data_IF_900081707369
#
_entry.id   IF_900081707369
#
_cell.length_a   1.000
_cell.length_b   1.000
_cell.length_c   1.000
_cell.angle_alpha   90.00
_cell.angle_beta   90.00
_cell.angle_gamma   90.00
#
_symmetry.space_group_name_H-M   'P 1'
#
loop_
_entity.id
_entity.type
_entity.pdbx_description
1 polymer ?
#
# COMPACT_ATOMS: atom_id res chain seq x y z
N UNK A 1 -4.70 18.18 14.85
CA UNK A 1 -4.87 16.84 15.42
C UNK A 1 -6.29 16.36 15.97
N UNK A 2 -6.74 16.88 17.43
CA UNK A 2 -7.82 16.10 17.73
C UNK A 2 -9.46 16.66 16.34
N UNK A 3 -8.97 17.38 15.62
CA UNK A 3 -10.44 17.25 14.34
C UNK A 3 -9.85 15.90 13.65
N UNK A 4 -8.74 15.74 13.25
CA UNK A 4 -8.34 15.13 11.97
C UNK A 4 -8.39 13.29 12.94
N UNK A 5 -8.42 13.22 14.15
CA UNK A 5 -8.52 12.16 14.83
C UNK A 5 -9.94 11.62 14.98
N UNK A 6 -10.45 12.75 14.90
CA UNK A 6 -12.15 12.84 14.77
C UNK A 6 -12.78 12.18 13.50
N UNK A 7 -12.18 12.18 12.56
CA UNK A 7 -12.04 11.75 11.14
C UNK A 7 -11.32 10.30 10.71
N UNK A 8 -10.20 10.45 11.20
CA UNK A 8 -9.47 9.21 10.65
C UNK A 8 -8.57 8.67 12.27
N UNK A 9 -8.26 7.76 12.95
CA UNK A 9 -7.93 7.52 14.19
C UNK A 9 -6.51 7.01 14.50
N UNK A 10 -6.22 7.09 13.03
CA UNK A 10 -4.78 6.99 12.47
C UNK A 10 -4.04 8.47 12.98
N UNK A 11 -4.76 9.11 12.54
CA UNK A 11 -4.08 10.77 13.13
C UNK A 11 -3.35 10.78 14.42
N UNK A 12 -3.83 10.12 15.74
CA UNK A 12 -3.25 10.08 16.96
C UNK A 12 -2.21 9.56 17.13
N UNK A 13 -1.84 8.83 15.82
CA UNK A 13 0.08 7.59 16.51
C UNK A 13 0.55 7.79 15.24
N UNK A 14 0.08 7.93 13.50
CA UNK A 14 0.32 8.16 12.10
C UNK A 14 0.85 9.79 11.64
N UNK A 15 1.84 10.04 11.28
CA UNK A 15 2.38 11.20 10.49
C UNK A 15 1.03 11.74 10.07
N UNK A 16 1.39 13.03 10.05
CA UNK A 16 0.38 14.32 8.92
C UNK A 16 1.24 14.90 8.46
N UNK A 17 0.92 15.14 7.12
CA UNK A 17 1.06 15.78 5.99
C UNK A 17 0.29 16.30 5.46
N UNK A 18 0.70 18.05 5.87
CA UNK A 18 -0.27 19.50 5.93
C UNK A 18 0.36 19.59 4.49
N UNK A 19 -0.60 20.04 3.50
CA UNK A 19 -0.37 20.82 2.45
C UNK A 19 -1.40 22.20 2.41
N UNK A 20 -0.99 23.23 2.57
CA UNK A 20 -1.84 24.63 1.93
C UNK A 20 -2.10 24.83 0.84
N UNK A 21 -3.18 25.15 0.64
CA UNK A 21 -3.89 25.30 -0.81
C UNK A 21 -2.74 26.38 -1.78
N UNK A 22 -2.42 27.47 -1.50
CA UNK A 22 -1.21 28.10 -1.55
C UNK A 22 0.22 28.06 -1.41
N UNK A 23 0.76 26.67 -1.12
CA UNK A 23 2.06 25.88 -1.24
C UNK A 23 1.39 24.94 -2.54
N UNK A 24 -0.02 24.41 -2.85
CA UNK A 24 0.36 23.33 -3.84
C UNK A 24 0.42 24.73 -5.31
N UNK A 25 -0.67 25.38 -4.97
CA UNK A 25 -0.46 26.52 -6.14
C UNK A 25 0.41 26.97 -6.19
N UNK A 26 1.54 27.24 -5.27
CA UNK A 26 2.82 27.91 -5.47
C UNK A 26 4.01 26.76 -6.44
N UNK A 27 3.17 25.29 -5.84
CA UNK A 27 4.04 23.93 -7.00
C UNK A 27 3.92 23.99 -8.33
N UNK A 28 2.74 24.44 -8.55
CA UNK A 28 1.69 24.36 -9.56
C UNK A 28 2.28 25.05 -10.88
N UNK A 29 2.28 26.05 -10.07
CA UNK A 29 2.88 27.70 -10.67
C UNK A 29 4.23 27.19 -11.39
N UNK A 30 4.90 26.60 -10.47
CA UNK A 30 6.73 27.11 -10.65
C UNK A 30 6.53 26.10 -11.94
N UNK A 31 6.21 24.36 -11.64
CA UNK A 31 6.50 23.43 -12.52
C UNK A 31 5.56 23.23 -13.85
N UNK A 32 4.59 23.90 -13.48
CA UNK A 32 3.51 23.86 -14.76
C UNK A 32 2.79 24.79 -15.15
N UNK A 33 3.16 25.83 -14.79
CA UNK A 33 2.60 27.51 -14.66
C UNK A 33 0.64 27.35 -14.91
N UNK A 34 0.32 26.40 -13.95
CA UNK A 34 -0.93 26.40 -13.49
C UNK A 34 -1.44 26.40 -12.18
N UNK A 35 -3.09 26.79 -11.40
CA UNK A 35 -3.34 26.62 -10.75
C UNK A 35 -4.07 24.99 -10.37
N UNK A 36 -4.24 25.02 -9.20
CA UNK A 36 -5.30 23.59 -8.38
C UNK A 36 -6.83 23.92 -9.23
N UNK A 37 -6.98 24.98 -9.54
CA UNK A 37 -8.70 24.67 -9.75
C UNK A 37 -8.28 24.67 -11.81
N UNK A 38 -7.28 24.71 -12.02
CA UNK A 38 -7.10 24.59 -13.75
C UNK A 38 -7.04 22.82 -13.71
N UNK A 39 -6.71 22.15 -12.74
CA UNK A 39 -6.71 20.53 -12.45
C UNK A 39 -7.89 20.19 -12.66
N UNK A 40 -7.75 18.74 -12.81
CA UNK A 40 -9.18 18.05 -12.48
C UNK A 40 -9.65 17.39 -11.34
N UNK A 41 -8.50 18.06 -9.98
CA UNK A 41 -8.63 17.24 -8.73
C UNK A 41 -8.62 15.96 -8.87
N UNK A 42 -7.90 15.36 -9.95
CA UNK A 42 -7.70 13.96 -9.17
C UNK A 42 -7.38 13.72 -8.05
N UNK A 43 -7.55 12.47 -7.51
CA UNK A 43 -7.43 11.85 -6.20
C UNK A 43 -7.24 12.87 -4.96
N UNK A 44 -7.66 14.32 -5.24
CA UNK A 44 -7.86 15.52 -4.45
C UNK A 44 -8.36 15.12 -3.08
N UNK A 45 -9.70 14.33 -3.35
CA UNK A 45 -10.68 13.95 -2.51
C UNK A 45 -10.33 12.70 -1.74
N UNK A 46 -9.20 11.97 -1.89
CA UNK A 46 -8.93 11.64 -1.37
C UNK A 46 -7.76 12.02 0.19
N UNK A 47 -7.68 13.24 0.35
CA UNK A 47 -6.73 14.11 1.20
C UNK A 47 -8.22 14.71 2.21
N UNK A 48 -7.48 15.23 3.65
CA UNK A 48 -8.82 15.74 4.46
C UNK A 48 -8.60 16.81 4.24
N UNK A 49 -8.89 17.98 3.45
CA UNK A 49 -9.62 19.30 3.14
C UNK A 49 -10.38 19.66 4.65
N UNK A 50 -9.34 20.83 5.24
CA UNK A 50 -10.20 21.17 6.49
C UNK A 50 -10.27 22.71 5.95
N UNK A 51 -11.63 23.28 5.83
CA UNK A 51 -11.79 24.67 5.60
C UNK A 51 -11.37 26.10 6.32
N UNK A 52 -11.19 25.86 7.27
CA UNK A 52 -10.65 26.48 8.52
C UNK A 52 -9.37 26.88 8.03
N UNK A 53 -8.31 26.30 7.74
CA UNK A 53 -7.01 26.00 7.37
C UNK A 53 -6.40 26.17 6.34
N UNK A 54 -7.40 26.23 4.97
CA UNK A 54 -7.47 25.92 3.83
C UNK A 54 -6.25 25.18 3.47
N UNK A 55 -6.16 24.09 3.76
CA UNK A 55 -5.51 22.94 3.78
C UNK A 55 -5.69 21.60 3.65
N UNK A 56 -5.29 20.40 2.62
CA UNK A 56 -4.73 19.29 2.43
C UNK A 56 -4.47 19.03 3.72
N UNK A 57 -4.44 17.75 4.19
CA UNK A 57 -4.12 16.73 5.22
C UNK A 57 -4.19 15.30 4.49
N UNK A 58 -3.30 14.46 4.90
CA UNK A 58 -2.67 12.79 4.88
C UNK A 58 -2.53 12.53 6.04
N UNK A 59 -2.99 11.60 6.52
CA UNK A 59 -3.31 10.72 7.64
C UNK A 59 -1.49 9.40 6.61
N UNK A 60 -0.46 9.31 7.14
CA UNK A 60 0.45 8.78 6.26
C UNK A 60 1.44 7.87 7.47
N UNK A 61 0.99 6.38 7.74
CA UNK A 61 1.99 5.86 8.52
C UNK A 61 3.51 5.20 7.82
N UNK A 62 4.54 5.84 8.33
CA UNK A 62 5.76 5.00 7.82
C UNK A 62 5.80 3.81 8.50
N UNK A 63 6.12 3.06 7.61
CA UNK A 63 6.25 1.25 7.47
C UNK A 63 4.65 0.73 7.01
N UNK A 64 5.16 0.22 5.90
CA UNK A 64 4.40 -1.32 5.68
C UNK A 64 4.47 -2.10 6.63
N UNK A 65 3.54 -2.72 7.76
CA UNK A 65 3.71 -3.32 8.68
C UNK A 65 3.99 -5.27 8.15
N UNK A 66 4.85 -4.77 7.43
CA UNK A 66 5.74 -6.29 6.96
C UNK A 66 5.32 -7.73 7.74
N UNK A 67 4.83 -7.73 8.27
CA UNK A 67 4.60 -9.32 9.46
C UNK A 67 4.07 -10.34 8.37
N UNK A 68 4.99 -10.67 7.04
CA UNK A 68 5.08 -12.04 6.43
C UNK A 68 5.11 -13.59 7.41
N UNK A 69 3.99 -13.66 7.48
CA UNK A 69 3.68 -14.83 8.64
C UNK A 69 3.78 -16.38 7.37
N UNK A 70 5.02 -16.59 7.09
CA UNK A 70 5.30 -18.00 6.34
C UNK A 70 4.65 -19.45 7.30
N UNK A 71 3.29 -19.76 6.41
CA UNK A 71 2.67 -20.99 7.31
C UNK A 71 2.90 -22.63 6.75
N UNK A 72 4.04 -22.44 5.32
CA UNK A 72 4.41 -23.73 4.81
C UNK A 72 5.62 -23.54 3.67
N UNK A 73 5.81 -24.75 3.46
CA UNK A 73 7.12 -24.25 2.50
C UNK A 73 7.46 -26.00 1.80
N UNK A 74 7.91 -26.06 0.75
CA UNK A 74 8.00 -27.47 0.14
C UNK A 74 8.89 -26.94 -0.89
N UNK A 75 9.92 -27.77 -0.93
CA UNK A 75 11.15 -27.44 -2.14
C UNK A 75 10.80 -29.30 -2.80
N UNK A 76 11.28 -28.93 -4.21
CA UNK A 76 10.72 -29.87 -5.50
C UNK A 76 12.28 -30.11 -6.15
N UNK A 77 12.23 -31.70 -5.98
CA UNK A 77 13.19 -31.93 -6.68
C UNK A 77 14.20 -31.09 -8.17
N UNK A 78 13.24 -30.77 -8.50
CA UNK A 78 13.63 -29.81 -9.77
C UNK A 78 14.72 -28.10 -9.26
N UNK A 79 14.15 -28.14 -7.75
CA UNK A 79 14.84 -26.75 -7.39
C UNK A 79 13.96 -25.48 -6.85
N UNK A 80 12.71 -26.05 -7.01
CA UNK A 80 11.65 -25.02 -6.70
C UNK A 80 11.31 -24.99 -5.34
N UNK A 81 11.35 -23.60 -4.37
CA UNK A 81 10.91 -23.26 -3.42
C UNK A 81 9.71 -22.67 -3.20
N UNK A 82 8.71 -23.05 -2.92
CA UNK A 82 7.30 -22.85 -3.00
C UNK A 82 6.76 -22.58 -1.44
N UNK A 83 6.37 -21.49 -0.98
CA UNK A 83 6.26 -21.07 0.21
C UNK A 83 4.77 -20.61 0.11
N UNK A 84 3.54 -21.18 1.47
CA UNK A 84 2.67 -19.72 1.50
C UNK A 84 2.94 -19.04 2.82
N UNK A 85 2.58 -17.83 2.93
CA UNK A 85 2.41 -17.02 3.87
C UNK A 85 1.61 -16.08 3.73
N UNK A 86 1.29 -15.62 5.14
CA UNK A 86 0.22 -14.07 5.38
C UNK A 86 0.71 -12.98 5.28
N UNK A 87 0.19 -12.38 4.74
CA UNK A 87 1.17 -10.08 4.66
C UNK A 87 -0.59 -9.88 4.25
N UNK A 88 -0.26 -8.42 5.55
CA UNK A 88 -1.72 -7.69 5.64
C UNK A 88 -3.39 -8.47 5.59
N UNK A 89 -3.06 -9.45 5.89
CA UNK A 89 -4.29 -10.38 6.43
C UNK A 89 -5.35 -11.27 4.95
N UNK A 90 -3.79 -11.13 4.16
CA UNK A 90 -4.16 -11.94 2.83
C UNK A 90 -3.51 -12.93 2.56
N UNK A 91 -3.33 -14.21 2.31
CA UNK A 91 -2.70 -15.43 1.84
C UNK A 91 -2.21 -14.85 0.69
N UNK A 92 -0.92 -15.56 0.75
CA UNK A 92 0.04 -15.24 -0.84
C UNK A 92 0.49 -17.10 -0.89
N UNK A 93 0.99 -17.59 -2.29
CA UNK A 93 1.92 -18.65 -2.80
C UNK A 93 2.61 -17.78 -3.52
N UNK A 94 4.49 -17.86 -3.06
CA UNK A 94 5.58 -17.49 -3.68
C UNK A 94 5.82 -18.85 -3.93
N UNK A 95 6.30 -18.66 -5.41
CA UNK A 95 7.50 -19.42 -5.66
C UNK A 95 8.71 -19.27 -6.50
N UNK A 96 9.91 -19.72 -5.88
CA UNK A 96 11.30 -19.21 -6.36
C UNK A 96 11.69 -20.74 -6.48
N UNK A 97 12.84 -20.13 -7.77
CA UNK A 97 13.50 -21.09 -8.32
C UNK A 97 14.65 -20.92 -7.72
N UNK A 98 15.75 -21.87 -7.55
CA UNK A 98 17.06 -21.78 -6.54
C UNK A 98 18.29 -21.85 -7.83
N UNK A 99 19.22 -20.85 -7.45
CA UNK A 99 20.09 -20.72 -8.43
C UNK A 99 21.67 -21.17 -7.69
N UNK A 100 22.36 -20.82 -8.26
CA UNK A 100 24.13 -21.00 -7.07
C UNK A 100 24.44 -20.72 -5.82
N UNK A 101 23.58 -19.59 -5.28
CA UNK A 101 23.57 -19.01 -3.66
C UNK A 101 22.14 -18.62 -3.60
N UNK A 102 21.34 -18.25 -4.33
CA UNK A 102 20.51 -17.28 -4.82
C UNK A 102 18.88 -17.80 -4.89
N UNK A 103 18.30 -17.17 -5.03
CA UNK A 103 16.59 -17.29 -5.44
C UNK A 103 16.43 -16.59 -6.56
N UNK A 104 15.81 -16.64 -7.73
CA UNK A 104 15.07 -15.96 -8.51
C UNK A 104 13.80 -16.30 -8.40
N UNK A 105 12.51 -15.30 -8.13
CA UNK A 105 11.30 -14.74 -7.84
C UNK A 105 10.63 -15.59 -9.25
N UNK A 106 9.98 -16.40 -9.02
CA UNK A 106 9.57 -16.87 -10.23
C UNK A 106 7.37 -16.41 -9.91
N UNK A 107 6.96 -16.24 -9.41
CA UNK A 107 5.84 -15.51 -9.07
C UNK A 107 5.24 -15.37 -7.42
N UNK A 108 4.21 -14.18 -7.66
CA UNK A 108 3.38 -14.10 -6.35
C UNK A 108 2.00 -14.38 -6.53
N UNK A 109 1.30 -15.10 -5.99
CA UNK A 109 -0.13 -15.06 -6.26
C UNK A 109 -0.68 -15.50 -4.75
N UNK A 110 -2.17 -14.71 -4.99
CA UNK A 110 -2.84 -14.29 -3.52
C UNK A 110 -3.73 -16.18 -3.68
N UNK A 111 -3.70 -16.22 -2.28
CA UNK A 111 -4.45 -17.37 -2.37
C UNK A 111 -5.97 -17.33 -1.68
N UNK A 112 -6.84 -17.23 -2.69
CA UNK A 112 -8.50 -17.33 -2.11
C UNK A 112 -8.86 -18.79 -1.86
N UNK A 113 -9.62 -18.69 -0.63
CA UNK A 113 -10.42 -19.84 -0.81
C UNK A 113 -11.33 -20.64 -1.70
N UNK A 114 -11.20 -19.75 -2.68
CA UNK A 114 -12.30 -20.76 -3.86
C UNK A 114 -11.06 -21.11 -5.01
N UNK A 115 -10.09 -20.91 -4.89
CA UNK A 115 -8.91 -21.66 -5.59
C UNK A 115 -8.34 -23.21 -5.26
N UNK A 116 -8.86 -23.71 -4.25
CA UNK A 116 -8.97 -25.06 -4.39
C UNK A 116 -9.35 -25.76 -5.22
N UNK A 117 -8.31 -27.01 -6.04
CA UNK A 117 -9.24 -27.37 -6.98
C UNK A 117 -10.21 -28.21 -6.24
N UNK A 118 -11.36 -28.46 -6.25
CA UNK A 118 -12.45 -29.45 -5.91
C UNK A 118 -12.02 -30.86 -6.59
N UNK A 119 -11.15 -31.45 -5.53
CA UNK A 119 -10.92 -32.78 -5.99
C UNK A 119 -12.37 -33.49 -6.66
N UNK A 120 -12.28 -33.80 -7.64
CA UNK A 120 -13.60 -34.64 -8.18
C UNK A 120 -14.06 -36.45 -7.68
N UNK A 121 -14.67 -36.39 -6.78
CA UNK A 121 -14.83 -37.53 -7.00
C UNK A 121 -15.93 -38.54 -7.61
#
# INVERSE_FOLDING_TARGET
KKILSAIDAGAEHLDIIKITSLQMNNILQTYADIEIDQTEKYNLDKLIYLERYDAYYMIHGDCIDTRCEVISGTQTEDGYLILQYWMNGERYEVTLKENENNFLFVSNMLLDERSTPKNET
#
